data_IF_386989834994
#
_entry.id   IF_386989834994
#
_cell.length_a   1.000
_cell.length_b   1.000
_cell.length_c   1.000
_cell.angle_alpha   90.00
_cell.angle_beta   90.00
_cell.angle_gamma   90.00
#
_symmetry.space_group_name_H-M   'P 1'
#
loop_
_entity.id
_entity.type
_entity.pdbx_description
1 polymer ?
#
# COMPACT_ATOMS: atom_id res chain seq x y z
N UNK A 1 -16.57 22.29 -8.45
CA UNK A 1 -15.69 21.54 -8.78
C UNK A 1 -16.42 20.19 -8.68
N UNK A 2 -16.72 19.54 -9.76
CA UNK A 2 -17.72 18.06 -9.57
C UNK A 2 -16.24 16.84 -8.62
N UNK A 3 -17.10 16.04 -7.73
CA UNK A 3 -16.44 15.24 -6.80
C UNK A 3 -15.31 14.96 -7.48
N UNK A 4 -15.22 14.09 -9.29
CA UNK A 4 -14.13 13.26 -10.03
C UNK A 4 -12.98 14.54 -10.26
N UNK A 5 -13.67 15.24 -10.40
CA UNK A 5 -12.52 16.87 -10.56
C UNK A 5 -11.39 17.36 -9.61
N UNK A 6 -11.97 17.32 -8.34
CA UNK A 6 -11.01 17.28 -6.97
C UNK A 6 -10.19 16.51 -6.56
N UNK A 7 -10.79 15.39 -6.86
CA UNK A 7 -9.98 13.72 -6.66
C UNK A 7 -8.24 13.91 -7.88
N UNK A 8 -8.96 14.13 -9.36
CA UNK A 8 -8.12 14.29 -10.37
C UNK A 8 -7.04 15.34 -10.37
N UNK A 9 -7.19 16.47 -9.34
CA UNK A 9 -6.20 17.73 -9.21
C UNK A 9 -5.47 17.35 -8.09
N UNK A 10 -5.71 15.87 -6.76
CA UNK A 10 -4.92 16.21 -5.84
C UNK A 10 -3.62 15.56 -6.54
N UNK A 11 -2.45 16.58 -6.20
CA UNK A 11 -0.64 15.95 -5.97
C UNK A 11 -0.78 14.47 -5.48
N UNK A 12 -1.04 14.43 -4.76
CA UNK A 12 -0.84 13.20 -3.77
C UNK A 12 -1.11 11.74 -4.38
N UNK A 13 -2.72 12.14 -5.30
CA UNK A 13 -3.21 10.62 -6.05
C UNK A 13 -2.12 9.96 -6.94
N UNK A 14 -1.40 10.36 -7.45
CA UNK A 14 -0.39 9.36 -8.17
C UNK A 14 0.25 8.82 -7.52
N UNK A 15 0.78 8.76 -6.37
CA UNK A 15 1.37 8.13 -5.11
C UNK A 15 0.42 6.81 -4.86
N UNK A 16 -0.78 7.19 -4.40
CA UNK A 16 -1.12 6.21 -4.07
C UNK A 16 -1.70 5.27 -5.08
N UNK A 17 -2.13 5.84 -6.11
CA UNK A 17 -2.71 4.50 -7.09
C UNK A 17 -1.28 3.88 -7.70
N UNK A 18 0.31 4.50 -7.39
CA UNK A 18 1.54 3.44 -7.95
C UNK A 18 1.52 2.50 -6.65
N UNK A 19 1.17 3.22 -5.33
CA UNK A 19 1.22 2.28 -4.08
C UNK A 19 -0.02 1.05 -4.28
N UNK A 20 -0.92 1.02 -4.70
CA UNK A 20 -1.74 0.46 -4.98
C UNK A 20 -1.53 -0.61 -6.26
N UNK A 21 -0.94 -0.33 -7.42
CA UNK A 21 -0.32 -1.27 -8.07
C UNK A 21 1.01 -2.52 -7.82
N UNK A 22 2.09 -1.79 -7.01
CA UNK A 22 2.88 -2.33 -6.93
C UNK A 22 2.13 -3.34 -5.29
N UNK A 23 1.27 -3.07 -4.93
CA UNK A 23 1.09 -3.86 -3.88
C UNK A 23 -0.03 -4.65 -3.98
N UNK A 24 -0.50 -4.67 -5.42
CA UNK A 24 -1.37 -5.83 -5.62
C UNK A 24 -0.69 -6.77 -6.47
N UNK A 25 0.42 -6.10 -7.15
CA UNK A 25 1.48 -6.93 -7.83
C UNK A 25 1.98 -8.08 -6.66
N UNK A 26 2.21 -7.14 -5.44
CA UNK A 26 3.49 -7.56 -4.37
C UNK A 26 2.43 -9.34 -3.72
N UNK A 27 0.85 -8.41 -3.45
CA UNK A 27 0.21 -9.94 -3.09
C UNK A 27 0.19 -11.40 -3.62
N UNK A 28 -0.06 -11.06 -4.85
CA UNK A 28 -0.13 -12.34 -6.03
C UNK A 28 1.60 -13.06 -6.17
N UNK A 29 2.69 -12.19 -5.89
CA UNK A 29 4.41 -12.59 -5.40
C UNK A 29 4.12 -13.58 -4.89
N UNK A 30 3.39 -12.55 -3.44
CA UNK A 30 3.29 -13.48 -1.93
C UNK A 30 2.91 -14.50 -1.78
N UNK A 31 1.70 -15.21 -2.62
CA UNK A 31 0.85 -16.34 -3.12
C UNK A 31 2.01 -17.09 -3.67
N UNK A 32 2.73 -16.68 -4.57
CA UNK A 32 3.60 -17.28 -5.53
C UNK A 32 4.57 -17.60 -4.68
N UNK A 33 4.87 -17.04 -4.12
CA UNK A 33 6.32 -17.53 -2.98
C UNK A 33 5.67 -18.53 -2.36
N UNK A 34 4.71 -18.18 -1.84
CA UNK A 34 3.99 -19.25 -0.70
C UNK A 34 3.27 -20.47 -0.98
N UNK A 35 2.97 -20.80 -2.49
CA UNK A 35 2.65 -21.95 -2.97
C UNK A 35 3.04 -22.85 -3.60
N UNK A 36 3.87 -22.40 -4.57
CA UNK A 36 5.03 -22.66 -5.52
C UNK A 36 5.97 -22.60 -5.38
N UNK A 37 7.24 -21.53 -5.66
CA UNK A 37 8.66 -22.18 -6.27
C UNK A 37 9.14 -20.61 -5.22
N UNK A 38 9.66 -20.96 -4.00
CA UNK A 38 10.54 -20.35 -3.14
C UNK A 38 12.09 -20.11 -3.23
N UNK A 39 12.22 -19.52 -4.47
CA UNK A 39 13.85 -19.02 -4.99
C UNK A 39 14.04 -17.49 -4.61
N UNK A 40 15.32 -17.45 -3.91
CA UNK A 40 15.84 -15.83 -3.83
C UNK A 40 15.94 -15.07 -4.48
N UNK A 41 15.48 -15.12 -6.18
CA UNK A 41 15.07 -13.68 -6.91
C UNK A 41 13.93 -13.51 -6.40
N UNK A 42 13.06 -14.63 -6.38
CA UNK A 42 10.93 -13.96 -5.92
C UNK A 42 11.22 -13.67 -4.81
N UNK A 43 12.18 -13.87 -3.42
CA UNK A 43 12.11 -13.56 -2.13
C UNK A 43 11.91 -11.67 -2.80
N UNK A 44 13.86 -11.42 -3.33
CA UNK A 44 14.07 -10.14 -3.71
C UNK A 44 12.98 -9.35 -4.36
N UNK A 45 12.56 -9.74 -5.26
CA UNK A 45 11.31 -9.09 -6.28
C UNK A 45 10.10 -8.05 -5.25
N UNK A 46 9.35 -9.66 -4.46
CA UNK A 46 8.31 -9.26 -3.44
C UNK A 46 9.26 -8.25 -2.25
N UNK A 47 10.21 -8.22 -1.58
CA UNK A 47 10.95 -7.32 -1.31
C UNK A 47 11.26 -5.86 -1.85
N UNK A 48 11.50 -5.51 -2.70
CA UNK A 48 11.71 -4.60 -3.91
C UNK A 48 10.59 -3.79 -3.92
N UNK A 49 9.46 -4.98 -4.24
CA UNK A 49 8.24 -4.18 -4.54
C UNK A 49 7.64 -3.44 -3.08
N UNK A 50 7.92 -4.21 -2.07
CA UNK A 50 7.09 -3.77 -0.70
C UNK A 50 7.81 -2.52 -0.62
N UNK A 51 9.70 -2.59 -1.41
CA UNK A 51 10.33 -1.09 -1.03
C UNK A 51 9.64 0.06 -1.52
N UNK A 52 9.33 -0.35 -2.82
CA UNK A 52 8.30 0.77 -3.48
C UNK A 52 6.79 0.87 -2.88
N UNK A 53 5.87 0.15 -2.60
CA UNK A 53 5.58 0.72 -1.94
C UNK A 53 5.08 1.63 -0.75
N UNK A 54 6.36 1.68 0.09
CA UNK A 54 6.52 2.15 1.31
C UNK A 54 7.13 3.30 1.04
N UNK A 55 7.84 3.70 -0.02
CA UNK A 55 8.33 4.65 -0.78
C UNK A 55 6.67 5.55 -1.10
N UNK A 56 6.14 4.80 -1.96
CA UNK A 56 5.11 5.79 -2.63
C UNK A 56 4.47 5.89 -1.30
N UNK A 57 4.14 5.71 -0.26
CA UNK A 57 3.21 6.18 1.21
C UNK A 57 4.17 6.89 1.63
N UNK A 58 5.81 6.83 1.87
CA UNK A 58 6.17 7.93 2.36
C UNK A 58 5.88 9.37 1.25
N UNK A 59 6.04 9.28 0.03
CA UNK A 59 5.79 10.78 -0.56
C UNK A 59 4.38 11.29 -0.59
N UNK A 60 3.10 10.08 -0.38
CA UNK A 60 2.22 10.86 0.01
C UNK A 60 1.73 11.15 1.10
N UNK A 61 2.55 10.90 2.36
CA UNK A 61 2.65 11.84 3.43
C UNK A 61 3.21 13.17 3.12
N UNK A 62 4.28 13.38 2.58
CA UNK A 62 5.02 14.53 2.43
C UNK A 62 4.36 15.60 1.23
N UNK A 63 3.72 14.74 0.52
CA UNK A 63 3.22 16.18 -0.52
C UNK A 63 1.96 15.95 0.47
N UNK A 64 0.91 15.53 0.85
CA UNK A 64 0.25 15.54 1.68
C UNK A 64 -0.01 16.39 2.99
N UNK A 65 1.38 16.16 3.93
CA UNK A 65 2.05 17.47 4.96
C UNK A 65 1.89 18.76 3.96
N UNK A 66 2.71 19.10 2.95
CA UNK A 66 2.69 20.41 2.34
C UNK A 66 0.86 20.99 1.97
N UNK A 67 0.26 20.21 1.67
CA UNK A 67 -1.26 20.83 1.51
C UNK A 67 -1.96 20.91 2.94
N UNK A 68 -1.42 20.52 3.90
CA UNK A 68 -2.10 20.17 5.46
C UNK A 68 -3.49 19.65 5.00
N UNK A 69 -3.25 18.59 4.41
CA UNK A 69 -4.48 17.48 3.83
C UNK A 69 -4.32 15.89 5.37
N UNK A 70 -3.20 16.20 5.46
CA UNK A 70 -2.78 14.74 6.58
C UNK A 70 -3.99 14.59 7.67
N UNK A 71 -4.23 13.65 7.79
CA UNK A 71 -5.13 13.28 8.90
C UNK A 71 -4.79 11.98 9.28
N UNK A 72 -5.05 11.80 10.56
CA UNK A 72 -4.90 10.88 11.78
C UNK A 72 -4.75 9.29 11.02
N UNK A 73 -5.73 9.23 10.48
CA UNK A 73 -6.30 7.92 9.57
C UNK A 73 -4.50 7.77 8.34
N UNK A 74 -4.74 8.40 7.84
CA UNK A 74 -3.32 8.38 6.72
C UNK A 74 -2.19 7.88 7.22
N UNK A 75 -1.95 8.27 8.41
CA UNK A 75 -0.88 7.98 9.57
C UNK A 75 -1.19 6.43 9.97
N UNK A 76 -2.60 5.80 10.25
CA UNK A 76 -2.67 4.68 10.77
C UNK A 76 -2.85 3.55 9.64
N UNK A 77 -3.38 3.75 8.47
CA UNK A 77 -3.72 2.93 7.43
C UNK A 77 -1.93 2.78 6.93
N UNK A 78 -1.29 3.45 6.69
CA UNK A 78 0.44 3.62 6.17
C UNK A 78 0.99 2.66 7.42
N UNK A 79 0.85 2.66 9.02
CA UNK A 79 1.49 1.91 9.86
C UNK A 79 0.81 0.54 9.46
N UNK A 80 -0.63 0.35 9.34
CA UNK A 80 -1.42 -0.50 9.24
C UNK A 80 -0.56 -2.03 7.89
N UNK A 81 0.06 -0.74 6.61
CA UNK A 81 0.16 -1.45 5.58
C UNK A 81 2.31 -1.64 5.73
N UNK A 82 2.64 -0.74 6.36
CA UNK A 82 4.58 -0.89 6.31
C UNK A 82 5.08 -1.66 7.47
N UNK A 83 3.66 -1.92 8.97
CA UNK A 83 4.31 -2.13 9.96
C UNK A 83 3.02 -4.03 9.97
N UNK A 84 2.27 -3.73 9.67
CA UNK A 84 1.23 -4.97 10.66
C UNK A 84 1.66 -5.57 9.40
N UNK A 85 1.62 -5.26 8.24
CA UNK A 85 1.29 -6.53 6.76
C UNK A 85 2.44 -7.12 6.69
N UNK A 86 3.76 -7.11 6.98
CA UNK A 86 5.18 -7.45 6.99
C UNK A 86 5.18 -8.11 8.30
N UNK A 87 4.75 -8.20 9.57
CA UNK A 87 4.57 -8.95 10.13
C UNK A 87 3.83 -9.91 10.76
N UNK A 88 2.51 -9.81 10.07
CA UNK A 88 1.91 -11.15 9.64
C UNK A 88 2.20 -12.15 8.85
N UNK A 89 3.27 -11.92 7.85
CA UNK A 89 4.86 -12.83 7.93
C UNK A 89 4.81 -14.24 8.26
N UNK A 90 5.21 -14.13 9.44
CA UNK A 90 5.51 -14.84 10.62
C UNK A 90 4.36 -16.48 11.21
N UNK A 91 2.91 -15.29 10.65
CA UNK A 91 1.71 -16.62 10.80
C UNK A 91 1.24 -17.39 9.27
N UNK A 92 0.28 -18.08 9.12
CA UNK A 92 0.15 -19.00 8.09
C UNK A 92 0.35 -17.67 6.81
N UNK A 93 0.43 -18.83 5.83
CA UNK A 93 0.70 -17.89 4.49
C UNK A 93 -1.12 -17.39 3.88
N UNK A 94 -2.21 -18.09 4.02
CA UNK A 94 -3.56 -17.39 4.14
C UNK A 94 -4.15 -16.17 4.87
N UNK A 95 -3.28 -16.01 6.32
CA UNK A 95 -3.55 -15.46 7.21
C UNK A 95 -2.85 -14.43 6.39
N UNK A 96 -1.71 -14.18 6.38
CA UNK A 96 -0.76 -13.12 5.84
C UNK A 96 -1.60 -12.69 4.60
N UNK A 97 -1.86 -13.12 3.40
CA UNK A 97 -2.59 -12.48 2.46
C UNK A 97 -3.90 -12.27 2.67
N UNK A 98 -5.17 -12.54 3.45
CA UNK A 98 -6.04 -11.98 3.69
C UNK A 98 -5.38 -10.25 4.59
N UNK A 99 -4.87 -10.30 5.37
CA UNK A 99 -4.33 -9.13 6.08
C UNK A 99 -4.04 -8.47 5.33
N UNK A 100 -3.03 -8.51 4.05
CA UNK A 100 -2.75 -8.07 2.62
C UNK A 100 -3.60 -7.37 1.87
N UNK A 101 -4.85 -8.14 1.52
CA UNK A 101 -5.92 -8.00 1.00
C UNK A 101 -6.59 -6.77 1.68
N UNK A 102 -6.85 -7.13 2.94
CA UNK A 102 -7.45 -5.78 3.88
C UNK A 102 -7.02 -4.59 4.17
N UNK A 103 -5.40 -4.44 4.18
CA UNK A 103 -4.52 -3.41 3.74
C UNK A 103 -4.88 -2.75 2.18
N UNK A 104 -4.54 -3.65 1.31
CA UNK A 104 -5.12 -3.16 -0.30
C UNK A 104 -6.47 -2.52 -0.15
N UNK A 105 -7.31 -2.93 0.27
CA UNK A 105 -8.65 -2.27 0.25
C UNK A 105 -8.92 -1.05 1.32
N UNK A 106 -7.75 -0.97 2.17
CA UNK A 106 -7.63 0.75 3.06
C UNK A 106 -7.01 1.60 2.21
N UNK A 107 -6.04 1.29 1.31
CA UNK A 107 -5.52 2.29 0.26
C UNK A 107 -6.00 3.48 -0.34
N UNK A 108 -7.61 2.80 -1.05
CA UNK A 108 -8.22 3.87 -1.85
C UNK A 108 -9.14 4.89 -0.45
N UNK A 109 -9.33 4.68 0.76
CA UNK A 109 -9.71 5.21 1.92
C UNK A 109 -8.49 6.66 2.15
N UNK A 110 -7.26 6.38 1.49
CA UNK A 110 -6.21 7.57 1.81
C UNK A 110 -6.99 8.93 0.74
N UNK A 111 -7.54 8.50 -0.23
CA UNK A 111 -8.17 9.69 -0.85
C UNK A 111 -9.65 10.21 -0.83
N UNK A 112 -10.34 8.97 -0.85
CA UNK A 112 -11.98 9.53 -0.27
C UNK A 112 -12.06 9.92 0.71
N UNK A 113 -11.25 10.07 1.69
CA UNK A 113 -11.76 10.62 3.04
C UNK A 113 -10.81 11.96 3.67
N UNK A 114 -9.82 12.55 2.28
CA UNK A 114 -9.37 13.74 2.14
C UNK A 114 -10.53 15.05 1.53
N UNK A 115 -11.43 14.69 0.65
CA UNK A 115 -12.58 15.08 -0.38
C UNK A 115 -13.11 15.66 1.07
#
# INVERSE_FOLDING_TARGET
>A
MGFSQKILSSPSLVWVLAAMGFYLINIFMGLFIGFQKKTVQNLRIHKYLFYSIAFCLIYFLIMNQIHHENMWIDYVVIFYVVAFVPFSKRWDILAHALIAVVGFTLLPLLIVIQI
#
